data_IF_275123905850
#
_entry.id   IF_275123905850
#
_cell.length_a   1.000
_cell.length_b   1.000
_cell.length_c   1.000
_cell.angle_alpha   90.00
_cell.angle_beta   90.00
_cell.angle_gamma   90.00
#
_symmetry.space_group_name_H-M   'P 1'
#
loop_
_entity.id
_entity.type
_entity.pdbx_description
1 polymer ?
#
# COMPACT_ATOMS: atom_id res chain seq x y z
N UNK A 1 -7.78 11.83 9.95
CA UNK A 1 -7.03 12.24 8.39
C UNK A 1 -7.76 11.89 6.99
N UNK A 2 -8.44 12.72 6.06
CA UNK A 2 -9.06 11.93 5.16
C UNK A 2 -8.02 11.69 4.28
N UNK A 3 -7.39 10.80 3.55
CA UNK A 3 -7.05 10.63 2.35
C UNK A 3 -7.83 10.03 1.45
N UNK A 4 -7.72 11.08 0.32
CA UNK A 4 -8.40 11.14 -0.79
C UNK A 4 -9.65 11.75 -1.07
N UNK A 5 -9.81 12.36 -2.08
CA UNK A 5 -10.82 12.78 -2.70
C UNK A 5 -11.61 11.94 -3.48
N UNK A 6 -12.67 12.01 -2.28
CA UNK A 6 -14.19 10.62 -2.81
C UNK A 6 -14.75 11.84 -3.96
N UNK A 7 -14.81 11.14 -5.38
CA UNK A 7 -15.30 12.16 -6.18
C UNK A 7 -16.84 11.13 -6.55
N UNK A 8 -18.03 11.17 -6.36
CA UNK A 8 -18.98 10.79 -7.00
C UNK A 8 -19.32 10.89 -8.31
N UNK A 9 -18.18 11.27 -9.07
CA UNK A 9 -18.76 11.80 -10.47
C UNK A 9 -18.02 11.88 -11.70
N UNK A 10 -16.89 11.03 -11.59
CA UNK A 10 -15.74 10.89 -12.50
C UNK A 10 -15.41 9.27 -12.58
N UNK A 11 -15.87 8.86 -14.61
CA UNK A 11 -15.32 8.15 -14.79
C UNK A 11 -13.89 7.82 -14.84
N UNK A 12 -12.96 7.08 -14.10
CA UNK A 12 -11.94 6.87 -14.14
C UNK A 12 -11.46 5.70 -14.33
N UNK A 13 -10.19 5.31 -15.13
CA UNK A 13 -9.58 3.94 -15.73
C UNK A 13 -8.60 3.63 -14.50
N UNK A 14 -8.36 2.99 -14.31
CA UNK A 14 -6.93 2.27 -13.06
C UNK A 14 -6.49 1.13 -13.29
N UNK A 15 -5.27 1.48 -13.65
CA UNK A 15 -3.82 0.79 -13.93
C UNK A 15 -3.54 0.54 -12.67
N UNK A 16 -3.00 -0.45 -12.22
CA UNK A 16 -2.00 -0.93 -11.24
C UNK A 16 -1.44 -1.75 -10.94
N UNK A 17 -0.59 -2.72 -10.21
CA UNK A 17 -0.19 -3.41 -9.72
C UNK A 17 0.05 -3.21 -8.12
N UNK A 18 0.41 -4.65 -7.88
CA UNK A 18 0.36 -5.40 -6.25
C UNK A 18 1.97 -5.71 -5.98
N UNK A 19 2.30 -5.14 -5.10
CA UNK A 19 4.10 -5.20 -4.53
C UNK A 19 3.82 -5.55 -3.04
N UNK A 20 4.81 -6.90 -3.37
CA UNK A 20 4.96 -7.70 -1.60
C UNK A 20 3.04 -8.19 -0.90
N UNK A 21 2.45 -8.97 -2.45
CA UNK A 21 1.20 -9.35 -2.23
C UNK A 21 1.72 -10.63 -1.33
N UNK A 22 1.45 -10.96 0.22
CA UNK A 22 1.80 -12.06 1.11
C UNK A 22 0.66 -12.94 1.24
N UNK A 23 -0.33 -12.57 0.54
CA UNK A 23 -1.78 -13.66 0.44
C UNK A 23 -2.22 -13.96 1.77
N UNK A 24 -1.12 -14.34 2.49
CA UNK A 24 -1.96 -15.23 3.57
C UNK A 24 -0.64 -15.31 4.80
N UNK A 25 -0.54 -14.32 5.56
CA UNK A 25 0.52 -14.01 6.79
C UNK A 25 0.14 -14.70 7.66
N UNK A 26 1.16 -15.33 7.81
CA UNK A 26 1.22 -16.09 8.94
C UNK A 26 2.54 -16.35 9.58
N UNK A 27 1.98 -15.99 11.32
CA UNK A 27 3.20 -16.43 12.72
C UNK A 27 3.49 -17.80 12.67
N UNK A 28 4.64 -18.67 12.48
CA UNK A 28 4.72 -19.81 13.33
C UNK A 28 5.92 -19.79 14.15
N UNK A 29 5.96 -20.00 15.45
CA UNK A 29 7.16 -19.77 16.30
C UNK A 29 7.39 -18.16 16.54
N UNK A 30 8.40 -17.91 16.38
CA UNK A 30 9.00 -16.82 16.46
C UNK A 30 9.09 -15.55 15.17
N UNK A 31 8.62 -16.59 13.87
CA UNK A 31 9.24 -16.15 12.28
C UNK A 31 7.92 -15.67 12.30
N UNK A 32 7.64 -14.55 10.86
CA UNK A 32 6.57 -14.57 9.93
C UNK A 32 7.06 -15.46 8.79
N UNK A 33 5.93 -15.86 8.25
CA UNK A 33 6.35 -16.78 6.76
C UNK A 33 7.18 -15.70 5.61
N UNK A 34 7.51 -14.11 5.79
CA UNK A 34 8.22 -13.30 5.03
C UNK A 34 9.41 -12.98 5.51
N UNK A 35 9.90 -13.53 6.85
CA UNK A 35 11.06 -12.98 7.30
C UNK A 35 12.33 -13.24 6.74
N UNK A 36 12.47 -14.42 5.82
CA UNK A 36 13.03 -15.09 5.02
C UNK A 36 13.42 -14.08 3.80
N UNK A 37 12.22 -13.68 3.40
CA UNK A 37 12.46 -13.09 1.90
C UNK A 37 13.95 -11.87 2.18
N UNK A 38 14.74 -11.76 1.53
CA UNK A 38 16.11 -10.36 2.18
C UNK A 38 15.40 -9.08 1.28
N UNK A 39 14.49 -9.24 0.07
CA UNK A 39 13.78 -7.53 0.44
C UNK A 39 13.08 -7.07 1.32
N UNK A 40 12.84 -8.22 2.43
CA UNK A 40 11.86 -7.55 3.49
C UNK A 40 12.83 -7.59 4.75
N UNK A 41 13.77 -6.04 4.63
CA UNK A 41 14.52 -5.92 5.58
C UNK A 41 13.71 -4.79 6.61
N UNK A 42 12.31 -4.55 6.01
CA UNK A 42 11.63 -4.25 6.38
C UNK A 42 10.00 -4.51 7.02
N UNK A 43 9.71 -4.49 7.51
CA UNK A 43 7.93 -4.71 8.19
C UNK A 43 7.35 -4.73 6.99
N UNK A 44 6.45 -6.03 6.50
CA UNK A 44 6.07 -6.57 5.39
C UNK A 44 4.98 -5.19 5.23
N UNK A 45 5.07 -4.27 3.77
CA UNK A 45 4.55 -3.46 3.42
C UNK A 45 3.78 -3.70 1.95
N UNK A 46 2.73 -4.32 2.46
CA UNK A 46 1.94 -4.13 0.95
C UNK A 46 1.47 -2.74 0.21
N UNK A 47 1.90 -2.95 -1.05
CA UNK A 47 2.02 -1.22 -1.84
C UNK A 47 0.59 -1.75 -3.13
N UNK A 48 -0.03 -1.20 -3.34
CA UNK A 48 -1.12 -0.98 -4.50
C UNK A 48 -0.56 0.08 -5.12
N UNK A 49 -0.04 0.54 -6.25
CA UNK A 49 -0.14 1.64 -7.33
C UNK A 49 0.06 1.83 -8.55
N UNK A 50 -0.10 2.31 -9.25
CA UNK A 50 0.32 2.49 -10.58
C UNK A 50 -0.42 3.85 -10.80
N UNK A 51 -1.18 4.17 -12.55
CA UNK A 51 -1.63 5.21 -13.04
C UNK A 51 -3.09 5.09 -13.14
N UNK A 52 -3.20 6.51 -12.75
CA UNK A 52 -4.98 6.62 -13.27
C UNK A 52 -5.28 7.97 -14.32
N UNK A 53 -6.48 8.04 -15.15
CA UNK A 53 -7.13 8.32 -16.09
C UNK A 53 -8.19 8.88 -16.65
N UNK A 54 -8.96 9.95 -16.90
CA UNK A 54 -10.12 9.86 -16.90
C UNK A 54 -10.55 9.58 -18.30
N UNK A 55 -11.85 8.76 -18.37
CA UNK A 55 -12.02 8.11 -19.34
C UNK A 55 -12.73 8.71 -20.73
N UNK A 56 -13.05 10.18 -20.76
CA UNK A 56 -12.77 10.64 -22.15
C UNK A 56 -11.25 11.08 -22.59
N UNK A 57 -10.34 10.85 -21.85
CA UNK A 57 -8.97 11.53 -22.25
C UNK A 57 -8.60 10.09 -23.42
N UNK A 58 -8.88 9.29 -23.22
CA UNK A 58 -7.96 8.05 -23.16
C UNK A 58 -8.27 7.29 -24.93
N UNK A 59 -7.14 7.16 -25.33
CA UNK A 59 -6.73 6.30 -26.53
C UNK A 59 -5.18 6.30 -26.62
N UNK A 60 -4.27 6.01 -24.68
CA UNK A 60 -2.94 5.67 -24.80
C UNK A 60 -2.72 4.14 -25.02
N UNK A 61 -2.23 4.06 -26.70
CA UNK A 61 -1.60 2.78 -26.69
C UNK A 61 0.19 2.24 -26.08
N UNK A 62 0.32 1.52 -24.98
CA UNK A 62 1.40 0.47 -25.08
C UNK A 62 1.96 0.69 -25.80
N UNK A 63 2.09 0.81 -27.27
CA UNK A 63 2.95 0.63 -28.36
C UNK A 63 3.85 2.37 -28.37
N UNK A 64 2.62 3.55 -27.42
CA UNK A 64 3.72 4.59 -27.45
C UNK A 64 5.07 4.35 -26.78
N UNK A 65 4.93 4.31 -25.63
CA UNK A 65 5.99 3.79 -24.69
C UNK A 65 6.90 3.19 -24.80
N UNK A 66 6.47 1.83 -25.67
CA UNK A 66 7.30 0.99 -25.68
C UNK A 66 8.30 1.60 -26.84
N UNK A 67 8.28 2.08 -27.64
CA UNK A 67 8.47 2.84 -29.07
C UNK A 67 9.40 3.99 -28.46
N UNK A 68 9.12 5.07 -27.56
CA UNK A 68 9.90 5.58 -26.82
C UNK A 68 11.31 4.79 -25.96
N UNK A 69 10.91 4.05 -25.43
CA UNK A 69 11.96 3.31 -24.96
C UNK A 69 12.78 2.21 -25.87
N UNK A 70 12.66 2.17 -27.01
CA UNK A 70 13.12 1.29 -28.05
C UNK A 70 12.95 -0.27 -27.15
N UNK A 71 12.18 -0.83 -27.21
CA UNK A 71 11.62 -1.85 -26.60
C UNK A 71 10.41 -2.97 -27.58
N UNK A 72 11.36 -3.80 -28.03
CA UNK A 72 10.60 -5.16 -29.10
C UNK A 72 9.14 -5.31 -28.78
N UNK A 73 8.60 -4.94 -29.75
CA UNK A 73 6.94 -5.36 -29.89
C UNK A 73 6.79 -6.92 -29.13
N UNK A 74 7.40 -8.16 -29.11
CA UNK A 74 7.34 -9.55 -28.63
C UNK A 74 7.65 -9.34 -27.10
N UNK A 75 7.76 -8.52 -26.95
CA UNK A 75 7.76 -8.32 -25.50
C UNK A 75 6.40 -7.73 -24.29
N UNK A 76 6.09 -9.07 -23.96
CA UNK A 76 4.22 -8.95 -23.38
C UNK A 76 4.52 -8.04 -21.90
N UNK A 77 5.54 -7.73 -21.32
CA UNK A 77 5.48 -6.51 -20.37
C UNK A 77 6.42 -5.88 -20.24
N UNK A 78 6.70 -4.54 -19.83
CA UNK A 78 7.54 -3.85 -19.73
C UNK A 78 8.08 -3.65 -18.39
N UNK A 79 8.98 -4.27 -18.21
CA UNK A 79 9.36 -4.49 -16.81
C UNK A 79 11.02 -3.16 -16.61
N UNK A 80 10.93 -3.23 -15.32
CA UNK A 80 12.72 -2.29 -14.86
C UNK A 80 13.85 -2.74 -15.37
N UNK A 81 14.16 -3.88 -15.74
CA UNK A 81 15.00 -4.37 -16.58
C UNK A 81 15.45 -4.02 -18.14
N UNK A 82 14.29 -3.46 -18.75
CA UNK A 82 14.19 -3.50 -19.76
C UNK A 82 14.57 -2.08 -20.62
N UNK A 83 14.14 -0.97 -19.21
CA UNK A 83 14.45 0.14 -18.75
C UNK A 83 15.87 0.26 -18.39
N UNK A 84 16.06 0.23 -17.57
CA UNK A 84 17.66 0.19 -16.59
C UNK A 84 17.88 -1.17 -15.44
N UNK A 85 19.10 -0.72 -15.19
CA UNK A 85 19.55 -1.91 -14.24
C UNK A 85 20.40 -0.83 -13.16
N UNK A 86 20.79 -1.48 -11.70
CA UNK A 86 21.72 -1.09 -10.71
C UNK A 86 20.84 0.03 -10.07
N UNK A 87 21.51 0.65 -9.26
CA UNK A 87 20.98 1.11 -7.71
C UNK A 87 20.15 2.21 -7.89
N UNK A 88 19.34 2.99 -6.66
CA UNK A 88 18.49 3.61 -7.15
C UNK A 88 19.15 5.04 -8.06
N UNK A 89 20.30 5.82 -7.58
CA UNK A 89 20.91 6.68 -8.62
C UNK A 89 21.50 6.56 -9.42
N UNK A 90 22.04 5.07 -10.01
CA UNK A 90 22.27 4.78 -11.10
C UNK A 90 21.19 4.46 -12.30
N UNK A 91 20.28 4.36 -11.75
CA UNK A 91 18.45 4.52 -12.37
C UNK A 91 18.05 5.39 -12.59
N UNK A 92 18.85 6.79 -11.56
CA UNK A 92 18.21 8.17 -12.14
C UNK A 92 19.05 8.78 -12.86
N UNK A 93 19.77 8.47 -13.15
CA UNK A 93 20.73 8.52 -13.76
C UNK A 93 20.40 8.23 -15.48
N UNK A 94 19.85 7.30 -15.78
CA UNK A 94 19.19 6.02 -16.65
C UNK A 94 18.68 7.28 -18.00
N UNK A 95 19.04 7.47 -19.18
CA UNK A 95 18.30 8.26 -20.19
C UNK A 95 17.37 7.46 -20.53
N UNK A 96 17.19 6.50 -20.61
CA UNK A 96 15.68 5.76 -20.84
C UNK A 96 15.26 5.50 -19.69
N UNK A 97 15.02 5.58 -18.21
CA UNK A 97 14.26 5.62 -17.03
C UNK A 97 13.67 7.45 -16.99
N UNK A 98 14.84 8.46 -17.27
CA UNK A 98 14.51 9.47 -17.74
C UNK A 98 13.24 10.24 -18.90
N UNK A 99 13.80 9.32 -20.09
CA UNK A 99 12.75 9.46 -21.17
C UNK A 99 11.11 8.91 -20.33
N UNK A 100 11.15 7.97 -19.75
CA UNK A 100 9.89 7.17 -19.20
C UNK A 100 9.42 8.35 -18.50
N UNK A 101 10.00 8.88 -17.47
CA UNK A 101 9.53 9.67 -16.23
C UNK A 101 9.27 11.31 -17.13
N UNK A 102 9.30 11.99 -18.39
CA UNK A 102 9.25 12.76 -18.75
C UNK A 102 7.98 12.92 -19.22
N UNK A 103 7.90 11.07 -20.11
CA UNK A 103 6.77 11.14 -20.83
C UNK A 103 5.43 10.90 -20.04
N UNK A 104 5.85 10.34 -18.62
CA UNK A 104 4.91 10.36 -17.46
C UNK A 104 4.37 11.21 -16.96
N UNK A 105 5.09 12.43 -16.78
CA UNK A 105 5.17 13.63 -16.66
C UNK A 105 4.07 14.70 -17.16
N UNK A 106 4.04 14.75 -18.64
CA UNK A 106 3.58 15.36 -19.82
C UNK A 106 2.33 14.55 -20.23
N UNK A 107 1.98 13.43 -19.45
CA UNK A 107 1.16 12.45 -19.85
C UNK A 107 -0.24 12.88 -19.20
N UNK A 108 -1.36 12.68 -19.44
CA UNK A 108 -2.61 13.18 -19.05
C UNK A 108 -2.98 12.25 -17.27
N UNK A 109 -2.04 11.13 -16.97
CA UNK A 109 -2.28 10.08 -16.25
C UNK A 109 -1.76 11.14 -14.67
N UNK A 110 -2.45 10.57 -13.78
CA UNK A 110 -2.14 10.94 -12.25
C UNK A 110 -1.37 9.65 -12.02
N UNK A 111 -0.74 9.57 -10.88
CA UNK A 111 0.21 8.69 -10.13
C UNK A 111 -1.00 8.19 -9.00
N UNK A 112 -1.45 7.02 -8.52
CA UNK A 112 -2.09 6.65 -7.71
C UNK A 112 -1.08 5.57 -6.73
N UNK A 113 -0.92 5.79 -5.14
CA UNK A 113 -0.22 4.91 -4.64
C UNK A 113 -0.84 4.81 -3.18
N UNK A 114 -0.89 3.49 -2.73
CA UNK A 114 -1.07 3.16 -1.20
C UNK A 114 -0.59 1.87 -0.73
N UNK A 115 0.40 2.33 0.83
CA UNK A 115 0.80 1.38 1.07
C UNK A 115 0.38 1.07 2.98
N UNK A 116 0.42 -0.02 2.96
CA UNK A 116 -0.14 -0.77 4.18
C UNK A 116 0.83 -1.36 4.99
N UNK A 117 1.04 -1.62 6.53
CA UNK A 117 2.29 -2.68 6.99
C UNK A 117 0.86 -3.40 7.17
N UNK A 118 1.36 -4.89 6.79
CA UNK A 118 0.87 -5.65 7.19
C UNK A 118 0.20 -6.24 8.75
N UNK A 119 1.79 -6.39 9.44
CA UNK A 119 2.30 -6.63 10.69
C UNK A 119 1.39 -5.94 11.31
N UNK A 120 1.28 -4.27 11.16
CA UNK A 120 0.29 -3.43 11.94
C UNK A 120 -0.78 -3.82 12.21
N UNK A 121 -1.62 -3.79 10.71
CA UNK A 121 -3.21 -4.33 10.62
C UNK A 121 -3.42 -5.28 11.18
N UNK A 122 -2.30 -6.35 11.05
CA UNK A 122 -3.07 -7.75 12.01
C UNK A 122 -2.49 -7.24 13.03
N UNK A 123 -1.79 -6.82 13.61
CA UNK A 123 -1.89 -6.70 15.35
C UNK A 123 -3.38 -5.38 15.81
N UNK A 124 -3.79 -4.61 15.17
CA UNK A 124 -4.88 -4.01 14.92
C UNK A 124 -6.04 -4.35 15.39
N UNK A 125 -6.16 -5.41 14.25
CA UNK A 125 -7.18 -6.56 13.97
C UNK A 125 -7.62 -7.20 15.24
N UNK A 126 -6.38 -8.16 15.39
CA UNK A 126 -6.65 -8.66 16.89
C UNK A 126 -7.15 -7.96 17.99
N UNK A 127 -6.61 -6.70 18.50
CA UNK A 127 -6.82 -5.77 19.73
C UNK A 127 -8.40 -5.31 19.68
N UNK A 128 -8.73 -5.03 18.08
CA UNK A 128 -10.07 -4.82 18.06
C UNK A 128 -10.62 -6.12 18.13
N UNK A 129 -10.52 -6.93 17.53
CA UNK A 129 -11.42 -8.29 17.78
C UNK A 129 -11.98 -8.72 19.64
N UNK A 130 -10.62 -8.84 20.03
CA UNK A 130 -10.69 -8.74 21.70
C UNK A 130 -11.61 -8.05 22.15
N UNK A 131 -11.18 -6.56 21.90
CA UNK A 131 -12.17 -5.82 22.48
C UNK A 131 -13.76 -5.75 22.71
N UNK A 132 -13.94 -6.15 21.36
CA UNK A 132 -15.16 -6.52 20.83
C UNK A 132 -15.99 -7.42 21.65
N UNK A 133 -15.14 -8.50 21.60
CA UNK A 133 -15.55 -9.85 22.24
C UNK A 133 -15.91 -9.84 23.63
N UNK A 134 -14.87 -9.01 24.28
CA UNK A 134 -14.99 -8.99 25.68
C UNK A 134 -15.85 -7.32 25.82
N UNK A 135 -16.74 -6.72 25.11
CA UNK A 135 -17.68 -5.35 25.18
C UNK A 135 -18.91 -6.34 24.80
N UNK A 136 -19.49 -7.60 24.62
CA UNK A 136 -20.25 -8.06 24.35
C UNK A 136 -20.46 -9.52 25.35
N UNK A 137 -19.46 -10.23 26.27
CA UNK A 137 -18.94 -10.44 26.82
C UNK A 137 -19.79 -10.41 28.48
N UNK A 138 -20.68 -11.21 29.11
CA UNK A 138 -21.60 -11.15 29.85
C UNK A 138 -20.63 -10.76 31.44
N UNK A 139 -19.60 -11.49 31.06
CA UNK A 139 -19.09 -11.67 32.59
C UNK A 139 -18.02 -10.64 32.65
N UNK A 140 -17.52 -9.53 31.69
CA UNK A 140 -16.27 -9.20 31.51
C UNK A 140 -16.61 -7.51 32.23
N UNK A 141 -17.42 -7.84 33.21
CA UNK A 141 -18.04 -6.33 33.72
C UNK A 141 -17.44 -5.10 34.49
N UNK A 142 -15.67 -5.29 34.17
CA UNK A 142 -14.49 -4.63 34.58
C UNK A 142 -14.39 -3.67 33.15
N UNK A 143 -14.55 -4.30 31.94
CA UNK A 143 -14.56 -4.07 31.07
C UNK A 143 -15.77 -3.26 30.12
N UNK A 144 -16.62 -3.54 30.27
CA UNK A 144 -18.20 -2.94 30.52
C UNK A 144 -18.40 -1.62 31.33
N UNK A 145 -17.36 -1.42 32.08
CA UNK A 145 -17.49 -0.58 33.44
C UNK A 145 -16.75 0.54 32.38
N UNK A 146 -15.33 0.23 31.91
CA UNK A 146 -14.58 1.34 31.25
C UNK A 146 -14.89 1.81 29.88
N UNK A 147 -16.10 0.96 29.29
CA UNK A 147 -16.99 1.47 27.89
C UNK A 147 -18.08 1.57 27.97
N UNK A 148 -19.27 2.61 27.76
CA UNK A 148 -20.30 3.08 27.86
C UNK A 148 -21.29 2.47 26.95
N UNK A 149 -20.49 2.53 26.02
CA UNK A 149 -21.52 2.04 24.62
C UNK A 149 -20.51 2.00 23.81
N UNK A 150 -20.83 1.60 22.57
CA UNK A 150 -20.01 1.25 21.26
C UNK A 150 -19.07 2.05 20.83
N UNK A 151 -19.50 3.56 20.77
CA UNK A 151 -19.06 4.42 20.40
C UNK A 151 -17.86 5.31 20.89
N UNK A 152 -18.06 4.76 22.83
CA UNK A 152 -16.84 5.28 23.25
C UNK A 152 -15.73 4.48 23.22
N UNK A 153 -16.21 2.81 23.10
CA UNK A 153 -15.23 1.91 22.74
C UNK A 153 -14.50 1.94 21.95
N UNK A 154 -15.32 2.37 19.99
CA UNK A 154 -14.33 2.86 19.18
C UNK A 154 -13.23 4.25 19.51
N UNK A 155 -14.13 4.95 19.84
CA UNK A 155 -13.37 6.42 20.32
C UNK A 155 -11.87 6.20 21.03
N UNK A 156 -12.28 5.08 21.76
CA UNK A 156 -10.74 4.68 22.85
C UNK A 156 -9.67 3.91 22.11
N UNK A 157 -10.34 2.98 21.35
CA UNK A 157 -9.48 2.21 20.77
C UNK A 157 -9.28 2.75 19.74
N UNK A 158 -9.45 3.59 18.79
CA UNK A 158 -8.68 4.72 17.96
C UNK A 158 -7.63 5.83 18.73
N UNK A 159 -8.48 6.03 20.02
CA UNK A 159 -6.90 6.24 20.76
C UNK A 159 -5.47 5.66 21.13
N UNK A 160 -5.77 4.77 21.15
CA UNK A 160 -4.99 3.74 21.94
C UNK A 160 -4.02 3.46 20.22
N UNK A 161 -4.66 2.26 19.40
CA UNK A 161 -3.98 2.52 18.10
C UNK A 161 -3.31 3.74 17.29
N UNK A 162 -3.90 4.45 17.70
CA UNK A 162 -3.00 6.18 17.25
C UNK A 162 -1.74 5.92 18.15
N UNK A 163 -1.79 5.83 19.43
CA UNK A 163 -0.68 5.98 20.36
C UNK A 163 -0.15 4.57 20.46
N UNK A 164 -0.47 3.78 19.73
CA UNK A 164 0.76 2.70 19.43
C UNK A 164 1.61 2.50 17.86
N UNK A 165 0.61 3.61 17.27
CA UNK A 165 1.48 3.85 16.12
C UNK A 165 2.72 4.87 16.32
N UNK A 166 2.12 5.76 17.24
CA UNK A 166 3.20 6.72 17.40
C UNK A 166 4.52 5.76 18.44
N UNK A 167 4.12 4.80 18.94
CA UNK A 167 5.01 3.91 19.69
C UNK A 167 5.94 3.93 18.79
N UNK A 168 5.39 2.87 18.11
CA UNK A 168 6.14 1.88 17.00
C UNK A 168 6.89 2.93 15.76
N UNK A 169 6.44 4.27 15.75
CA UNK A 169 7.26 5.29 14.96
C UNK A 169 8.92 5.60 15.64
N UNK A 170 8.50 5.88 17.13
CA UNK A 170 9.71 6.15 17.59
C UNK A 170 10.55 4.92 17.61
N UNK A 171 10.00 3.77 17.94
CA UNK A 171 11.42 2.60 18.12
C UNK A 171 12.05 2.04 17.15
N UNK A 172 11.77 3.06 15.89
CA UNK A 172 12.40 2.43 14.42
C UNK A 172 12.94 3.92 13.73
N UNK A 173 13.45 4.48 14.72
CA UNK A 173 14.25 5.82 14.39
C UNK A 173 15.80 5.52 15.59
#
# INVERSE_FOLDING_TARGET
>A
MKYGYVTSNKNYIFYYDESNNIRTFTLRGNKYNVDNNPQSTYSPIFVLAGIVTNQTKHNISAQEVRTLLNIQSNVKEIKLKHVGTGSFPELMNNKKIHVFLTWLLESPFFIHYYATNTVYWSFLDIIEDLAHYLFDDKNSSLFKKAFHNNIDLRSQLDFYKNALYILIKKDKT
#
